data_IF_398432647119
#
_entry.id   IF_398432647119
#
_cell.length_a   1.000
_cell.length_b   1.000
_cell.length_c   1.000
_cell.angle_alpha   90.00
_cell.angle_beta   90.00
_cell.angle_gamma   90.00
#
_symmetry.space_group_name_H-M   'P 1'
#
loop_
_entity.id
_entity.type
_entity.pdbx_description
1 polymer ?
#
# COMPACT_ATOMS: atom_id res chain seq x y z
N UNK A 1 11.06 43.77 16.71
CA UNK A 1 9.85 44.12 16.92
C UNK A 1 8.68 43.30 16.39
N UNK A 2 9.70 43.48 15.31
CA UNK A 2 8.53 42.22 13.78
C UNK A 2 8.65 41.12 14.45
N UNK A 3 9.34 40.54 14.43
CA UNK A 3 9.78 39.02 15.39
C UNK A 3 9.29 38.71 16.47
N UNK A 4 8.92 39.44 17.56
CA UNK A 4 8.11 39.10 18.83
C UNK A 4 6.64 39.38 17.99
N UNK A 5 6.18 40.38 17.43
CA UNK A 5 4.83 40.15 16.76
C UNK A 5 4.16 39.10 16.17
N UNK A 6 5.11 38.00 15.19
CA UNK A 6 4.84 37.10 15.10
C UNK A 6 5.10 35.95 16.37
N UNK A 7 5.97 35.94 16.90
CA UNK A 7 6.06 34.94 18.45
C UNK A 7 4.75 34.64 18.91
N UNK A 8 4.16 36.39 19.63
CA UNK A 8 2.55 36.24 20.22
C UNK A 8 1.91 36.17 18.92
N UNK A 9 1.99 35.63 17.72
CA UNK A 9 0.61 36.01 16.69
C UNK A 9 0.72 34.12 17.15
N UNK A 10 1.47 33.55 17.11
CA UNK A 10 1.30 32.08 17.20
C UNK A 10 1.26 31.14 18.63
N UNK A 11 1.77 32.27 20.02
CA UNK A 11 1.45 31.77 20.40
C UNK A 11 -0.28 31.89 21.39
N UNK A 12 -0.85 32.98 20.26
CA UNK A 12 -2.57 33.01 20.80
C UNK A 12 -3.24 31.92 19.95
N UNK A 13 -2.54 31.46 19.09
CA UNK A 13 -3.18 30.43 18.19
C UNK A 13 -3.67 29.08 18.64
N UNK A 14 -1.98 28.90 19.67
CA UNK A 14 -2.48 27.38 20.58
C UNK A 14 -3.52 27.69 21.74
N UNK A 15 -3.44 28.93 22.52
CA UNK A 15 -4.75 28.65 23.30
C UNK A 15 -6.14 29.17 22.94
N UNK A 16 -6.26 29.41 21.64
CA UNK A 16 -7.35 28.72 21.18
C UNK A 16 -7.90 27.82 20.91
N UNK A 17 -7.48 26.65 21.33
CA UNK A 17 -7.59 25.16 20.74
C UNK A 17 -8.51 25.19 21.99
N UNK A 18 -8.55 25.85 23.35
CA UNK A 18 -9.07 25.22 24.52
C UNK A 18 -10.90 26.22 24.46
N UNK A 19 -11.13 26.59 23.33
CA UNK A 19 -11.89 27.74 23.80
C UNK A 19 -13.00 27.05 22.01
N UNK A 20 -14.03 26.81 22.28
CA UNK A 20 -14.98 26.03 21.06
C UNK A 20 -15.54 27.19 20.34
N UNK A 21 -15.17 27.99 19.61
CA UNK A 21 -15.03 28.64 18.42
C UNK A 21 -14.97 28.48 17.45
N UNK A 22 -15.91 27.98 16.98
CA UNK A 22 -15.67 27.94 14.94
C UNK A 22 -15.23 29.25 14.39
N UNK A 23 -13.98 28.50 13.99
CA UNK A 23 -13.17 30.13 13.36
C UNK A 23 -14.23 30.04 11.38
N UNK A 24 -14.78 31.07 11.28
CA UNK A 24 -15.57 31.40 10.39
C UNK A 24 -14.47 32.08 9.29
N UNK A 25 -13.74 30.86 8.53
CA UNK A 25 -12.69 30.86 7.23
C UNK A 25 -12.99 31.39 6.53
N UNK A 26 -13.13 32.43 5.51
CA UNK A 26 -13.29 32.64 3.92
C UNK A 26 -13.37 30.91 3.18
N UNK A 27 -13.84 31.27 1.85
CA UNK A 27 -14.56 29.98 0.92
C UNK A 27 -11.93 30.10 0.30
N UNK A 28 -11.61 30.79 0.24
CA UNK A 28 -10.94 31.04 0.19
C UNK A 28 -9.46 30.43 0.96
N UNK A 29 -9.43 31.08 2.29
CA UNK A 29 -8.92 30.09 3.85
C UNK A 29 -8.97 28.75 3.69
N UNK A 30 -10.10 28.75 3.48
CA UNK A 30 -10.41 26.75 3.57
C UNK A 30 -9.56 26.01 2.13
N UNK A 31 -9.66 26.62 1.23
CA UNK A 31 -9.25 25.83 0.09
C UNK A 31 -7.58 25.90 0.47
N UNK A 32 -6.87 26.83 1.02
CA UNK A 32 -5.50 27.28 0.97
C UNK A 32 -5.63 26.15 2.63
N UNK A 33 -6.04 26.30 3.00
CA UNK A 33 -5.71 24.87 4.38
C UNK A 33 -5.81 23.65 4.05
N UNK A 34 -6.95 23.32 2.78
CA UNK A 34 -7.12 22.03 2.26
C UNK A 34 -5.53 21.79 2.08
N UNK A 35 -5.54 22.37 0.90
CA UNK A 35 -3.73 22.44 0.15
C UNK A 35 -3.28 21.59 0.68
N UNK A 36 -2.91 22.78 1.74
CA UNK A 36 -1.92 22.30 2.90
C UNK A 36 -1.82 21.25 3.60
N UNK A 37 -3.08 20.91 3.90
CA UNK A 37 -3.14 19.41 5.11
C UNK A 37 -3.17 18.07 3.47
N UNK A 38 -3.71 18.24 2.46
CA UNK A 38 -2.90 17.17 1.53
C UNK A 38 -1.84 17.14 1.47
N UNK A 39 -0.91 18.63 1.25
CA UNK A 39 0.73 18.33 1.08
C UNK A 39 1.33 17.41 2.13
N UNK A 40 0.81 17.92 3.41
CA UNK A 40 1.09 17.03 4.44
C UNK A 40 1.51 16.20 4.60
N UNK A 41 -0.47 15.44 4.13
CA UNK A 41 -0.61 13.79 4.28
C UNK A 41 0.36 13.44 2.99
N UNK A 42 0.12 13.80 1.92
CA UNK A 42 1.08 13.07 0.92
C UNK A 42 2.34 12.85 1.11
N UNK A 43 3.48 14.00 1.82
CA UNK A 43 4.56 13.97 2.20
C UNK A 43 4.80 12.79 3.57
N UNK A 44 3.70 12.63 4.23
CA UNK A 44 3.72 11.58 5.17
C UNK A 44 3.70 10.25 3.93
N UNK A 45 2.46 10.03 3.15
CA UNK A 45 2.94 8.67 2.66
C UNK A 45 3.93 8.36 1.97
N UNK A 46 4.61 9.68 1.36
CA UNK A 46 5.85 9.43 0.95
C UNK A 46 6.74 8.84 2.10
N UNK A 47 6.77 9.33 2.54
CA UNK A 47 7.91 8.72 3.85
C UNK A 47 7.62 7.29 4.38
N UNK A 48 6.28 7.02 4.93
CA UNK A 48 5.88 5.92 4.83
C UNK A 48 6.35 4.63 3.98
N UNK A 49 5.88 5.06 2.96
CA UNK A 49 5.82 4.50 1.84
C UNK A 49 7.03 3.62 1.31
N UNK A 50 8.63 4.48 1.61
CA UNK A 50 9.78 4.75 1.19
C UNK A 50 10.23 3.66 2.54
N UNK A 51 10.06 4.35 3.21
CA UNK A 51 10.01 3.29 4.99
C UNK A 51 10.12 1.89 4.90
N UNK A 52 8.42 1.71 4.49
CA UNK A 52 7.99 0.78 4.44
C UNK A 52 8.56 -0.65 3.20
N UNK A 53 9.22 -0.22 2.04
CA UNK A 53 9.76 -0.55 1.19
C UNK A 53 10.74 -0.81 1.98
N UNK A 54 12.06 -0.07 2.13
CA UNK A 54 13.15 -0.13 2.45
C UNK A 54 13.38 -1.25 3.85
N UNK A 55 12.55 -0.95 4.53
CA UNK A 55 12.30 -2.19 5.71
C UNK A 55 11.69 -3.90 5.43
N UNK A 56 11.32 -3.86 4.30
CA UNK A 56 10.89 -5.17 3.15
C UNK A 56 9.37 -5.11 4.52
N UNK A 57 8.40 -4.18 4.81
CA UNK A 57 7.64 -4.62 5.92
C UNK A 57 6.59 -3.53 5.38
N UNK A 58 6.15 -4.16 4.41
CA UNK A 58 4.45 -3.95 4.02
C UNK A 58 3.54 -4.87 3.00
N UNK A 59 2.35 -4.33 2.77
CA UNK A 59 1.49 -4.99 1.93
C UNK A 59 0.83 -3.95 1.29
N UNK A 60 0.46 -4.98 -0.89
CA UNK A 60 -0.26 -4.61 -1.38
C UNK A 60 -1.73 -5.25 -1.33
N UNK A 61 -2.40 -3.90 -0.74
CA UNK A 61 -3.97 -4.28 -0.82
C UNK A 61 -4.68 -4.04 -2.02
N UNK A 62 -5.41 -5.26 -2.43
CA UNK A 62 -5.86 -5.50 -3.68
C UNK A 62 -7.26 -4.88 -3.85
N UNK A 63 -7.70 -3.83 -4.71
CA UNK A 63 -9.15 -3.67 -4.80
C UNK A 63 -9.13 -4.38 -6.21
N UNK A 64 -8.42 -4.57 -7.14
CA UNK A 64 -8.44 -5.40 -8.69
C UNK A 64 -8.12 -6.75 -8.05
N UNK A 65 -8.18 -7.61 -9.01
CA UNK A 65 -7.47 -8.68 -9.46
C UNK A 65 -7.20 -8.92 -10.98
N UNK A 66 -6.46 -9.40 -11.77
CA UNK A 66 -6.30 -9.60 -13.13
C UNK A 66 -5.93 -10.75 -13.63
N UNK A 67 -6.53 -11.73 -13.82
CA UNK A 67 -6.46 -13.05 -14.32
C UNK A 67 -5.53 -13.27 -15.53
N UNK A 68 -4.78 -14.11 -16.12
CA UNK A 68 -4.33 -13.91 -17.83
C UNK A 68 -5.01 -14.03 -18.42
N UNK A 69 -6.49 -14.60 -19.02
CA UNK A 69 -7.33 -14.06 -19.66
C UNK A 69 -7.36 -12.69 -19.89
N UNK A 70 -6.92 -11.93 -19.18
CA UNK A 70 -7.02 -10.17 -19.06
C UNK A 70 -8.77 -10.25 -18.01
N UNK A 71 -9.48 -10.52 -17.41
CA UNK A 71 -10.21 -10.11 -17.11
C UNK A 71 -10.00 -9.62 -15.77
N UNK A 72 -10.81 -8.31 -15.25
CA UNK A 72 -9.99 -7.70 -14.01
C UNK A 72 -11.61 -7.83 -13.46
N UNK A 73 -11.60 -8.03 -12.03
CA UNK A 73 -12.35 -8.24 -11.20
C UNK A 73 -12.31 -7.37 -9.75
N UNK A 74 -13.45 -6.62 -9.41
CA UNK A 74 -13.10 -5.68 -8.04
C UNK A 74 -12.98 -7.00 -6.61
N UNK A 75 -12.25 -6.96 -6.14
CA UNK A 75 -11.94 -7.84 -4.48
C UNK A 75 -12.33 -6.91 -3.33
N UNK A 76 -12.19 -7.66 -2.28
CA UNK A 76 -12.07 -7.26 -0.78
C UNK A 76 -10.24 -7.42 -0.47
N UNK A 77 -9.74 -6.23 -0.45
CA UNK A 77 -8.59 -5.68 0.06
C UNK A 77 -7.96 -6.61 1.56
N UNK A 78 -9.63 -7.18 2.30
CA UNK A 78 -8.40 -7.38 3.32
C UNK A 78 -8.21 -9.14 3.56
N UNK A 79 -8.64 -9.87 2.33
CA UNK A 79 -8.40 -10.92 2.19
C UNK A 79 -7.80 -11.07 0.40
N UNK A 80 -7.33 -9.99 0.10
CA UNK A 80 -6.32 -10.06 -1.20
C UNK A 80 -5.70 -9.27 -1.23
N UNK A 81 -4.23 -10.10 -1.45
CA UNK A 81 -2.54 -9.40 -1.00
C UNK A 81 -1.90 -9.63 -1.05
N UNK A 82 -1.00 -8.81 -1.25
CA UNK A 82 0.27 -9.35 -1.36
C UNK A 82 1.29 -8.48 -0.45
N UNK A 83 1.41 -9.80 1.06
CA UNK A 83 2.46 -9.00 2.45
C UNK A 83 3.72 -9.37 1.91
N UNK A 84 4.61 -8.81 2.51
CA UNK A 84 6.32 -8.87 2.62
C UNK A 84 6.34 -8.62 3.91
N UNK A 85 7.24 -9.56 5.10
CA UNK A 85 7.46 -8.83 6.18
C UNK A 85 8.89 -9.51 6.66
N UNK A 86 9.74 -8.79 6.24
CA UNK A 86 11.20 -9.54 6.10
C UNK A 86 11.45 -10.29 4.81
N UNK A 87 11.73 -11.42 5.14
CA UNK A 87 11.74 -12.87 4.37
C UNK A 87 10.62 -13.27 3.87
N UNK A 88 9.51 -13.03 4.87
CA UNK A 88 8.53 -13.94 4.68
C UNK A 88 7.54 -13.10 3.92
N UNK A 89 6.80 -13.91 2.79
CA UNK A 89 6.01 -13.34 1.97
C UNK A 89 4.48 -14.28 2.16
N UNK A 90 3.48 -13.63 1.84
CA UNK A 90 2.26 -14.30 1.63
C UNK A 90 1.40 -13.67 0.43
N UNK A 91 1.40 -14.52 -0.40
CA UNK A 91 0.22 -14.14 -1.65
C UNK A 91 -1.15 -14.63 -1.46
N UNK A 92 -2.06 -14.14 -1.21
CA UNK A 92 -3.62 -14.21 -0.77
C UNK A 92 -4.69 -13.78 -1.71
N UNK A 93 -5.44 -14.62 -2.11
CA UNK A 93 -6.39 -14.42 -3.20
C UNK A 93 -7.76 -15.30 -2.31
N UNK A 94 -8.98 -14.61 -2.19
CA UNK A 94 -9.74 -15.29 -1.31
C UNK A 94 -11.22 -14.41 -1.91
N UNK A 95 -12.15 -15.38 -1.69
CA UNK A 95 -13.67 -15.12 -2.13
C UNK A 95 -14.29 -15.27 -0.73
N UNK A 96 -15.34 -14.17 -0.83
CA UNK A 96 -16.24 -14.01 0.54
C UNK A 96 -17.38 -14.99 0.46
N UNK A 97 -17.44 -15.03 -0.98
CA UNK A 97 -18.63 -16.26 -1.22
C UNK A 97 -18.23 -17.91 -1.21
N UNK A 98 -16.97 -18.58 -0.92
CA UNK A 98 -16.40 -19.62 -0.81
C UNK A 98 -16.32 -20.22 -2.49
N UNK A 99 -17.36 -19.76 -3.08
CA UNK A 99 -16.78 -19.91 -4.43
C UNK A 99 -15.92 -19.38 -5.16
N UNK A 100 -14.70 -20.32 -5.57
CA UNK A 100 -13.86 -19.45 -6.18
C UNK A 100 -14.07 -18.74 -7.90
N UNK A 101 -14.57 -17.66 -8.05
CA UNK A 101 -14.51 -16.59 -9.33
C UNK A 101 -13.66 -17.26 -10.29
N UNK A 102 -14.75 -17.94 -11.52
CA UNK A 102 -14.43 -18.56 -12.66
C UNK A 102 -13.06 -19.99 -12.49
N UNK A 103 -13.69 -20.57 -11.11
CA UNK A 103 -12.43 -21.60 -10.72
C UNK A 103 -10.87 -21.12 -10.66
N UNK A 104 -10.87 -19.93 -9.83
CA UNK A 104 -10.05 -19.06 -8.88
C UNK A 104 -10.53 -19.35 -7.43
N UNK A 105 -9.90 -20.69 -6.94
CA UNK A 105 -10.16 -21.18 -5.19
C UNK A 105 -9.10 -19.86 -4.98
N UNK A 106 -9.33 -20.06 -3.46
CA UNK A 106 -8.93 -19.27 -2.48
C UNK A 106 -7.43 -19.77 -2.35
N UNK A 107 -6.71 -19.25 -2.70
CA UNK A 107 -4.98 -19.35 -2.47
C UNK A 107 -4.45 -18.60 -1.93
N UNK A 108 -3.64 -19.48 -0.87
CA UNK A 108 -3.10 -18.52 0.43
C UNK A 108 -1.92 -19.24 0.29
N UNK A 109 -0.37 -18.66 -0.49
CA UNK A 109 0.98 -19.04 -0.73
C UNK A 109 1.34 -18.58 0.34
N UNK A 110 2.57 -19.37 0.85
CA UNK A 110 3.44 -18.76 1.70
C UNK A 110 4.69 -19.07 1.25
N UNK A 111 5.80 -17.83 1.55
CA UNK A 111 7.03 -18.43 0.52
C UNK A 111 7.91 -17.54 1.89
N UNK A 112 9.65 -17.63 1.32
CA UNK A 112 10.37 -16.88 1.75
C UNK A 112 11.24 -16.48 0.60
N UNK A 113 11.44 -15.14 0.57
CA UNK A 113 12.22 -14.40 0.23
C UNK A 113 13.63 -15.12 -0.37
N UNK A 114 14.31 -15.44 -1.76
CA UNK A 114 15.45 -15.75 -1.70
C UNK A 114 16.31 -15.05 -2.96
N UNK A 115 15.77 -13.72 -3.11
CA UNK A 115 17.02 -12.56 -3.89
C UNK A 115 15.44 -11.67 -3.69
N UNK A 116 15.79 -10.58 -3.76
CA UNK A 116 15.33 -9.00 -3.76
C UNK A 116 16.09 -8.06 -4.46
N UNK A 117 15.59 -7.37 -5.45
CA UNK A 117 15.96 -5.66 -5.91
C UNK A 117 14.83 -4.62 -6.00
N UNK A 118 15.21 -3.70 -5.61
CA UNK A 118 14.49 -2.56 -5.66
C UNK A 118 14.94 -1.25 -6.14
N UNK A 119 14.44 -0.62 -7.29
CA UNK A 119 15.12 0.27 -8.15
C UNK A 119 13.76 1.36 -7.93
N UNK A 120 14.37 2.78 -8.06
CA UNK A 120 13.66 4.18 -7.84
C UNK A 120 13.50 4.77 -8.83
N UNK A 121 12.27 4.97 -9.47
CA UNK A 121 12.80 5.86 -10.99
C UNK A 121 13.07 7.60 -10.55
N UNK A 122 14.21 8.02 -11.02
CA UNK A 122 14.54 9.31 -10.38
C UNK A 122 13.93 10.67 -10.82
N UNK A 123 12.92 10.30 -12.05
CA UNK A 123 11.58 11.18 -12.64
C UNK A 123 10.78 11.46 -11.73
N UNK A 124 9.95 10.38 -11.33
CA UNK A 124 8.61 10.19 -10.69
C UNK A 124 8.72 9.78 -9.19
N UNK A 125 9.77 9.40 -8.92
CA UNK A 125 10.41 8.61 -8.10
C UNK A 125 9.40 6.99 -7.12
N UNK A 126 9.17 6.40 -8.57
CA UNK A 126 8.24 5.42 -8.38
C UNK A 126 9.21 4.19 -7.70
N UNK A 127 9.04 3.33 -7.09
CA UNK A 127 9.33 2.14 -6.94
C UNK A 127 9.29 0.62 -8.01
N UNK A 128 9.95 0.19 -8.69
CA UNK A 128 10.18 -1.48 -9.19
C UNK A 128 10.84 -2.29 -8.53
N UNK A 129 10.20 -3.20 -7.88
CA UNK A 129 10.72 -4.40 -6.74
C UNK A 129 10.18 -5.51 -7.57
N UNK A 130 11.20 -6.24 -7.51
CA UNK A 130 11.65 -7.67 -8.16
C UNK A 130 11.83 -8.87 -6.62
N UNK A 131 10.81 -9.98 -6.69
CA UNK A 131 10.93 -10.82 -5.55
C UNK A 131 11.34 -12.17 -5.89
N UNK A 132 12.11 -12.95 -5.58
CA UNK A 132 12.35 -14.23 -6.30
C UNK A 132 11.66 -15.02 -4.64
N UNK A 133 10.81 -15.76 -4.55
CA UNK A 133 10.67 -16.58 -3.38
C UNK A 133 10.70 -18.45 -3.99
N UNK A 134 10.76 -18.86 -2.80
CA UNK A 134 10.27 -20.15 -2.21
C UNK A 134 9.65 -20.61 -1.17
N UNK A 135 8.44 -21.21 -1.59
CA UNK A 135 6.72 -22.05 -1.08
C UNK A 135 6.77 -22.91 -1.34
N UNK A 136 5.84 -23.35 -0.27
CA UNK A 136 4.96 -24.55 -0.58
C UNK A 136 4.55 -25.36 -2.00
N UNK A 137 3.97 -24.00 -2.95
CA UNK A 137 3.95 -24.04 -3.99
C UNK A 137 4.61 -24.06 -5.09
N UNK A 138 6.03 -24.00 -4.59
CA UNK A 138 7.05 -24.03 -5.72
C UNK A 138 7.96 -22.73 -5.95
N UNK A 139 8.75 -22.25 -6.77
CA UNK A 139 9.14 -20.59 -7.40
C UNK A 139 8.18 -19.86 -7.59
N UNK A 140 7.99 -18.86 -6.84
CA UNK A 140 7.02 -17.19 -7.61
C UNK A 140 8.02 -16.49 -7.93
N UNK A 141 7.75 -15.33 -8.60
CA UNK A 141 8.43 -14.11 -8.96
C UNK A 141 7.50 -12.94 -8.62
N UNK A 142 7.31 -11.72 -8.05
CA UNK A 142 6.62 -11.26 -7.83
C UNK A 142 7.53 -9.69 -8.14
N UNK A 143 6.64 -9.34 -8.95
CA UNK A 143 7.08 -8.07 -9.74
C UNK A 143 6.38 -6.47 -9.04
N UNK A 144 6.57 -6.14 -8.43
CA UNK A 144 5.95 -4.70 -7.84
C UNK A 144 6.07 -3.51 -8.73
N UNK A 145 5.24 -2.61 -9.18
CA UNK A 145 5.22 -1.36 -9.22
C UNK A 145 4.85 -0.60 -8.57
N UNK A 146 5.02 0.47 -7.92
CA UNK A 146 4.42 1.23 -6.53
C UNK A 146 4.76 3.12 -6.89
N UNK A 147 4.01 3.86 -7.19
CA UNK A 147 4.13 5.64 -7.09
C UNK A 147 4.98 5.58 -5.36
N UNK A 148 5.30 6.92 -5.74
CA UNK A 148 6.21 7.22 -4.80
C UNK A 148 5.17 7.46 -3.72
N UNK A 149 3.96 7.68 -3.69
CA UNK A 149 3.12 7.71 -2.18
C UNK A 149 2.45 6.33 -2.03
N UNK A 150 2.43 5.28 -2.45
CA UNK A 150 2.25 3.81 -2.34
C UNK A 150 -0.08 3.81 -2.53
N UNK A 151 -0.10 5.25 -2.90
CA UNK A 151 -1.55 4.54 -3.41
C UNK A 151 -2.15 4.38 -4.38
N UNK A 152 -0.71 4.11 -5.49
CA UNK A 152 -1.41 3.06 -6.68
C UNK A 152 -0.15 2.58 -6.83
N UNK A 153 -0.11 0.94 -7.04
CA UNK A 153 0.46 -0.31 -6.66
C UNK A 153 -0.07 -1.63 -7.85
N UNK A 154 0.93 -2.09 -8.50
CA UNK A 154 0.35 -3.54 -8.82
C UNK A 154 1.47 -4.32 -8.79
N UNK A 155 1.01 -5.63 -8.11
CA UNK A 155 2.22 -6.57 -8.20
C UNK A 155 1.71 -7.94 -9.09
N UNK A 156 2.10 -8.45 -10.25
CA UNK A 156 2.26 -9.21 -11.04
C UNK A 156 3.33 -10.49 -10.22
N UNK A 157 2.08 -11.88 -10.21
CA UNK A 157 2.79 -12.68 -9.23
C UNK A 157 2.79 -13.75 -10.46
N UNK A 158 3.50 -14.36 -10.63
CA UNK A 158 4.18 -15.36 -11.14
C UNK A 158 4.66 -16.46 -10.94
N UNK A 159 4.39 -17.84 -11.31
CA UNK A 159 4.83 -19.19 -10.81
C UNK A 159 5.28 -19.89 -12.13
N UNK A 160 6.60 -20.54 -11.53
CA UNK A 160 7.48 -21.33 -12.36
C UNK A 160 7.05 -22.10 -13.51
N UNK A 161 5.25 -22.57 -13.15
CA UNK A 161 4.42 -23.41 -13.97
C UNK A 161 3.84 -22.40 -14.97
N UNK A 162 4.14 -21.35 -15.05
CA UNK A 162 3.24 -20.24 -16.54
C UNK A 162 2.20 -19.63 -15.87
N UNK A 163 1.71 -19.75 -14.40
CA UNK A 163 0.48 -19.29 -14.29
C UNK A 163 0.87 -17.60 -13.35
N UNK A 164 -0.17 -16.78 -13.98
CA UNK A 164 -0.16 -15.28 -13.26
C UNK A 164 -1.26 -14.75 -12.33
N UNK A 165 -0.97 -13.97 -12.12
CA UNK A 165 -2.34 -13.10 -11.75
C UNK A 165 -1.46 -12.11 -10.93
N UNK A 166 -2.26 -10.66 -11.68
CA UNK A 166 -2.21 -9.42 -10.96
C UNK A 166 -2.83 -9.00 -10.39
N UNK A 167 -2.20 -8.72 -9.25
CA UNK A 167 -3.11 -7.63 -7.68
C UNK A 167 -3.07 -6.13 -8.45
N UNK A 168 -4.05 -5.38 -7.93
CA UNK A 168 -3.96 -3.74 -8.49
C UNK A 168 -4.47 -3.48 -6.97
N UNK A 169 -3.60 -1.95 -6.58
CA UNK A 169 -4.60 -1.50 -5.35
C UNK A 169 -3.50 -0.46 -4.78
N UNK A 170 -3.37 -0.85 -3.58
CA UNK A 170 -2.16 0.19 -3.18
C UNK A 170 -1.65 -0.36 -1.59
N UNK A 171 -0.62 -0.04 -0.95
CA UNK A 171 0.78 -0.25 -0.65
C UNK A 171 0.33 0.42 0.54
N UNK A 172 0.36 -0.34 1.94
CA UNK A 172 0.39 0.19 3.50
C UNK A 172 1.46 -0.43 4.15
N UNK A 173 2.25 0.25 4.95
CA UNK A 173 2.81 -0.50 6.09
C UNK A 173 2.33 -1.58 6.88
N UNK A 174 3.29 -2.80 6.75
CA UNK A 174 2.82 -4.04 7.35
C UNK A 174 2.68 -3.86 9.08
N UNK A 175 1.36 -3.11 9.28
CA UNK A 175 1.46 -3.65 10.64
C UNK A 175 0.01 -4.30 11.14
N UNK A 176 -0.01 -5.07 12.70
CA UNK A 176 -0.69 -5.97 13.05
C UNK A 176 -2.05 -6.16 12.75
N UNK A 177 -3.20 -5.00 12.54
CA UNK A 177 -4.41 -4.78 12.04
C UNK A 177 -5.01 -4.94 10.47
N UNK A 178 -4.11 -4.79 9.56
CA UNK A 178 -4.62 -4.44 8.04
C UNK A 178 -5.04 -5.29 7.23
N UNK A 179 -4.60 -6.87 7.58
CA UNK A 179 -4.98 -8.12 6.60
C UNK A 179 -5.54 -8.76 7.41
N UNK A 180 -6.69 -9.80 6.54
CA UNK A 180 -6.85 -11.02 7.51
C UNK A 180 -6.01 -12.66 6.25
N UNK A 181 -4.91 -13.19 7.57
CA UNK A 181 -4.35 -14.40 6.59
C UNK A 181 -5.24 -15.56 6.77
N UNK A 182 -5.27 -16.22 5.64
CA UNK A 182 -6.04 -17.16 5.58
C UNK A 182 -5.19 -18.59 6.22
N UNK A 183 -5.39 -19.72 6.70
CA UNK A 183 -4.59 -21.14 6.35
C UNK A 183 -4.22 -21.62 5.05
N UNK A 184 -2.96 -21.92 4.91
CA UNK A 184 -2.29 -22.28 3.39
C UNK A 184 -3.34 -23.44 2.87
N UNK A 185 -3.58 -23.11 2.08
CA UNK A 185 -4.49 -23.73 0.78
C UNK A 185 -3.59 -24.02 -0.99
N UNK A 186 -3.39 -24.98 -1.07
CA UNK A 186 -3.04 -25.01 -2.71
C UNK A 186 -3.51 -26.52 -3.44
#
# INVERSE_FOLDING_TARGET
MKRIATTVIILLVTLAGMAQGQVNLTREERKILKKEQKKQAETIMIMNTAKALHVSQYILKADRIRGRGGLMINVNPRINFVSVNGEEVYVQMGSESGLGYNGLGGVTLKGRITGSSIEQDEKNGSYYILLNTMGSAGSLTISLNINVTGEMADAMVTTNWGSRVDFIGHVVPNGRLQVYKGRESY
#
